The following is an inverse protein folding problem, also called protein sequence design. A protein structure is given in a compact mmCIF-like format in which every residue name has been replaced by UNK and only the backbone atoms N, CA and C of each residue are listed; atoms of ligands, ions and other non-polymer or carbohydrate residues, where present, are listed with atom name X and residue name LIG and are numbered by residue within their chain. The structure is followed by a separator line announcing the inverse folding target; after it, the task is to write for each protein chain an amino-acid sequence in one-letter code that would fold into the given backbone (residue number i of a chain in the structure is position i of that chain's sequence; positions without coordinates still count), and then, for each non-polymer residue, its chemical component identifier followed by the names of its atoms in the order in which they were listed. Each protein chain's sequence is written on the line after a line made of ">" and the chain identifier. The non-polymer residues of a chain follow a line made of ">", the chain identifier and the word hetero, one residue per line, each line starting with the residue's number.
data_IF_667031361625
#
_entry.id   IF_667031361625
#
_cell.length_a   1.000
_cell.length_b   1.000
_cell.length_c   1.000
_cell.angle_alpha   90.00
_cell.angle_beta   90.00
_cell.angle_gamma   90.00
#
_symmetry.space_group_name_H-M   'P 1'
#
loop_
_entity.id
_entity.type
_entity.pdbx_description
1 polymer ?
#
# COMPACT_ATOMS: atom_id res chain seq x y z
N UNK A 1 0.28 -16.02 -3.45
CA UNK A 1 -0.97 -16.51 -2.24
C UNK A 1 -0.74 -15.95 -0.59
N UNK A 2 -1.61 -15.31 -0.62
CA UNK A 2 -1.61 -14.45 0.68
C UNK A 2 -2.70 -15.46 1.75
N UNK A 3 -1.47 -16.02 2.66
CA UNK A 3 -1.79 -16.68 3.59
C UNK A 3 -2.89 -16.22 4.43
N UNK A 4 -3.95 -16.72 5.16
CA UNK A 4 -5.16 -15.94 5.76
C UNK A 4 -4.41 -15.52 7.05
N UNK A 5 -3.37 -16.25 7.94
CA UNK A 5 -2.95 -15.81 8.76
C UNK A 5 -2.48 -14.50 8.84
N UNK A 6 -1.71 -14.20 7.82
CA UNK A 6 -1.28 -12.87 7.28
C UNK A 6 -2.12 -11.92 7.59
N UNK A 7 -3.97 -11.75 7.19
CA UNK A 7 -4.68 -11.10 6.91
C UNK A 7 -5.70 -11.06 8.63
N UNK A 8 -5.51 -11.55 9.05
CA UNK A 8 -5.84 -11.64 10.70
C UNK A 8 -4.93 -11.22 11.42
N UNK A 9 -3.57 -11.05 11.45
CA UNK A 9 -2.39 -10.43 11.92
C UNK A 9 -2.63 -8.81 11.83
N UNK A 10 -2.70 -8.25 10.40
CA UNK A 10 -3.13 -7.19 9.80
C UNK A 10 -3.95 -6.25 10.22
N UNK A 11 -5.09 -7.10 10.81
CA UNK A 11 -6.47 -6.65 11.10
C UNK A 11 -6.06 -6.78 12.80
N UNK A 12 -5.26 -7.35 13.49
CA UNK A 12 -5.13 -7.53 14.62
C UNK A 12 -4.19 -6.13 15.11
N UNK A 13 -3.16 -6.00 14.14
CA UNK A 13 -2.06 -4.56 14.44
C UNK A 13 -3.21 -3.16 13.98
N UNK A 14 -4.11 -3.41 13.33
CA UNK A 14 -5.10 -2.38 12.76
C UNK A 14 -6.24 -2.16 13.95
N UNK A 15 -6.15 -2.71 15.14
CA UNK A 15 -7.57 -2.75 16.16
C UNK A 15 -7.36 -1.31 16.45
N UNK A 16 -6.08 -1.04 17.05
CA UNK A 16 -5.95 0.09 18.00
C UNK A 16 -6.05 1.42 17.12
N UNK A 17 -6.01 1.57 15.63
CA UNK A 17 -6.59 2.56 14.84
C UNK A 17 -8.07 2.61 14.66
N UNK A 18 -8.82 1.49 14.93
CA UNK A 18 -10.24 1.45 14.58
C UNK A 18 -10.71 2.18 15.80
N UNK A 19 -9.90 1.67 16.96
CA UNK A 19 -10.45 2.53 18.32
C UNK A 19 -10.48 4.02 18.99
N UNK A 20 -9.13 4.47 17.77
CA UNK A 20 -8.98 6.00 17.57
C UNK A 20 -9.94 6.57 16.72
N UNK A 21 -10.51 6.16 15.86
CA UNK A 21 -11.40 6.43 14.56
C UNK A 21 -13.03 6.62 15.19
N UNK A 22 -13.39 5.68 15.96
CA UNK A 22 -14.75 5.44 16.39
C UNK A 22 -15.17 6.59 17.65
N UNK A 23 -14.01 6.60 18.53
CA UNK A 23 -14.50 6.94 20.09
C UNK A 23 -13.71 8.88 20.02
N UNK A 24 -12.33 8.48 19.09
CA UNK A 24 -12.45 9.82 18.99
C UNK A 24 -12.72 11.06 18.65
N UNK A 25 -13.75 12.41 19.31
CA UNK A 25 -13.86 13.12 18.56
C UNK A 25 -13.09 14.31 18.42
N UNK A 26 -12.12 14.41 17.77
CA UNK A 26 -10.89 14.58 17.17
C UNK A 26 -11.61 16.07 16.27
N UNK A 27 -10.92 17.52 17.43
CA UNK A 27 -11.18 18.55 16.62
C UNK A 27 -10.52 18.77 15.68
N UNK A 28 -10.93 19.50 14.64
CA UNK A 28 -10.67 19.10 13.06
C UNK A 28 -9.30 19.71 13.03
N UNK A 29 -8.54 20.72 13.90
CA UNK A 29 -6.86 21.10 14.25
C UNK A 29 -5.87 20.12 14.12
N UNK A 30 -7.08 19.00 15.02
CA UNK A 30 -6.13 17.85 15.60
C UNK A 30 -6.15 16.81 14.13
N UNK A 31 -6.85 16.29 13.77
CA UNK A 31 -6.90 15.36 12.28
C UNK A 31 -6.09 16.28 11.49
N UNK A 32 -6.25 17.63 11.19
CA UNK A 32 -5.41 18.33 10.13
C UNK A 32 -3.66 18.25 10.19
N UNK A 33 -3.37 17.93 11.61
CA UNK A 33 -2.27 17.75 11.97
C UNK A 33 -1.88 16.02 12.07
N UNK A 34 -2.67 15.32 12.42
CA UNK A 34 -2.26 14.59 12.28
C UNK A 34 -1.72 13.88 10.52
N UNK A 35 -2.96 14.28 9.67
CA UNK A 35 -3.13 14.36 8.55
C UNK A 35 -1.61 14.31 7.78
N UNK A 36 -1.28 15.64 8.07
CA UNK A 36 0.11 16.78 7.54
C UNK A 36 1.23 15.62 8.06
N UNK A 37 1.58 15.09 9.15
CA UNK A 37 2.33 14.29 9.33
C UNK A 37 1.68 12.42 8.65
N UNK A 38 0.78 12.35 8.64
CA UNK A 38 0.40 11.10 7.98
C UNK A 38 1.40 10.65 6.84
N UNK A 39 0.70 11.70 6.24
CA UNK A 39 1.23 11.75 4.48
C UNK A 39 2.98 11.66 4.27
N UNK A 40 3.64 12.14 4.97
CA UNK A 40 5.63 12.28 4.47
C UNK A 40 5.64 10.81 5.04
N UNK A 41 5.19 10.21 6.05
CA UNK A 41 5.47 8.71 6.71
C UNK A 41 5.11 8.10 5.84
N UNK A 42 3.99 7.80 5.50
CA UNK A 42 3.11 6.81 4.58
C UNK A 42 4.12 6.48 2.95
N UNK A 43 4.71 7.90 2.41
CA UNK A 43 5.36 8.68 1.27
C UNK A 43 6.88 7.34 1.65
N UNK A 44 7.61 7.68 2.90
CA UNK A 44 8.67 7.19 3.02
C UNK A 44 8.43 5.61 3.04
N UNK A 45 7.44 5.00 3.91
CA UNK A 45 6.75 3.81 4.27
C UNK A 45 6.58 3.70 3.07
N UNK A 46 6.01 3.53 1.59
CA UNK A 46 5.83 3.39 0.50
C UNK A 46 6.68 3.19 -0.78
N UNK A 47 7.54 3.84 -0.27
CA UNK A 47 9.26 3.84 -1.56
C UNK A 47 9.91 2.87 -0.35
N UNK A 48 10.28 2.41 0.86
CA UNK A 48 10.76 1.47 1.50
C UNK A 48 10.28 0.23 0.94
N UNK A 49 8.74 0.02 0.87
CA UNK A 49 7.95 -0.96 0.60
C UNK A 49 8.61 -1.38 -1.14
N UNK A 50 8.38 -0.24 -1.57
CA UNK A 50 8.32 -0.19 -3.44
C UNK A 50 9.69 -0.45 -3.47
N UNK A 51 10.93 -0.37 -2.45
CA UNK A 51 12.56 -0.59 -2.52
C UNK A 51 12.60 -2.24 -2.19
N UNK A 52 11.60 -2.69 -1.39
CA UNK A 52 11.86 -4.24 -1.03
C UNK A 52 11.21 -5.22 -2.03
N UNK A 53 10.47 -4.55 -2.87
CA UNK A 53 9.51 -5.54 -3.68
C UNK A 53 10.03 -4.66 -5.15
N UNK A 54 10.66 -4.36 -5.10
CA UNK A 54 11.73 -4.27 -6.63
C UNK A 54 12.00 -5.37 -7.48
N UNK A 55 12.53 -6.41 -6.37
CA UNK A 55 13.52 -7.55 -6.88
C UNK A 55 12.25 -8.52 -7.21
N UNK A 56 10.91 -8.81 -6.36
CA UNK A 56 10.08 -10.28 -5.97
C UNK A 56 9.68 -9.66 -7.70
N UNK A 57 9.37 -10.75 -8.50
CA UNK A 57 9.05 -11.02 -9.51
C UNK A 57 9.84 -10.54 -11.02
N UNK A 58 11.35 -9.84 -10.85
CA UNK A 58 11.87 -9.91 -11.63
C UNK A 58 12.39 -11.29 -11.78
N UNK A 59 11.86 -11.76 -12.43
CA UNK A 59 12.72 -13.84 -13.24
C UNK A 59 13.38 -13.06 -14.20
N UNK A 60 14.91 -13.86 -14.73
CA UNK A 60 15.35 -13.42 -15.42
C UNK A 60 14.69 -14.07 -16.91
N UNK A 61 13.50 -15.08 -16.73
CA UNK A 61 13.12 -15.54 -17.58
C UNK A 61 11.01 -15.27 -17.86
N UNK A 62 10.61 -13.50 -17.30
CA UNK A 62 9.91 -12.52 -17.97
C UNK A 62 10.14 -11.33 -19.08
N UNK A 63 10.34 -12.46 -20.16
CA UNK A 63 10.29 -11.51 -21.51
C UNK A 63 9.52 -9.94 -21.82
N UNK A 64 9.88 -9.36 -21.75
CA UNK A 64 8.85 -8.03 -21.64
C UNK A 64 8.04 -8.19 -22.84
N UNK A 65 6.97 -8.77 -23.11
CA UNK A 65 6.08 -9.35 -24.23
C UNK A 65 6.15 -8.51 -25.29
N UNK A 66 6.61 -8.32 -26.28
CA UNK A 66 6.78 -6.32 -26.92
C UNK A 66 5.21 -6.69 -27.08
N UNK A 67 4.05 -5.69 -26.81
CA UNK A 67 3.13 -5.53 -27.60
C UNK A 67 3.46 -5.16 -29.17
N UNK A 68 3.11 -6.38 -29.79
CA UNK A 68 3.06 -5.88 -31.46
C UNK A 68 1.91 -5.08 -31.51
N UNK A 69 1.66 -4.08 -31.99
CA UNK A 69 0.46 -3.75 -32.40
C UNK A 69 -0.06 -4.14 -33.62
N UNK A 70 -0.84 -5.28 -33.33
CA UNK A 70 -1.62 -5.86 -34.59
C UNK A 70 -2.55 -4.65 -35.40
N UNK A 71 -2.36 -4.69 -36.32
CA UNK A 71 -2.78 -3.06 -37.26
C UNK A 71 -4.63 -3.88 -37.29
N UNK A 72 -5.35 -3.14 -37.02
CA UNK A 72 -6.63 -3.20 -36.89
C UNK A 72 -6.97 -3.16 -38.11
N UNK A 73 -7.01 -4.12 -39.01
CA UNK A 73 -7.57 -4.28 -40.37
C UNK A 73 -9.31 -4.47 -40.17
N UNK A 74 -9.69 -3.43 -41.11
CA UNK A 74 -10.75 -3.13 -41.66
C UNK A 74 -12.31 -4.53 -41.85
#
# INVERSE_FOLDING_TARGET
>A
MIRPSVLVFALLISLPAWYRLLFDQLALTQVLIRFLIAVPIAAVLLTAFRFVTSGYGVTEETPATPVDPKPLNE
#
